data_IF_483181670603
#
_entry.id   IF_483181670603
#
_cell.length_a   1.000
_cell.length_b   1.000
_cell.length_c   1.000
_cell.angle_alpha   90.00
_cell.angle_beta   90.00
_cell.angle_gamma   90.00
#
_symmetry.space_group_name_H-M   'P 1'
#
loop_
_entity.id
_entity.type
_entity.pdbx_description
1 polymer ?
#
# COMPACT_ATOMS: atom_id res chain seq x y z
N UNK A 1 -7.37 16.03 12.95
CA UNK A 1 -7.59 15.42 11.13
C UNK A 1 -7.32 14.19 11.77
N UNK A 2 -8.16 13.31 10.65
CA UNK A 2 -8.45 11.46 10.10
C UNK A 2 -6.95 11.13 9.80
N UNK A 3 -6.67 9.93 10.48
CA UNK A 3 -5.54 9.62 9.65
C UNK A 3 -5.80 8.61 8.49
N UNK A 4 -4.94 8.70 7.41
CA UNK A 4 -5.20 8.51 6.24
C UNK A 4 -4.80 6.49 6.59
N UNK A 5 -6.15 5.97 5.74
CA UNK A 5 -5.84 4.64 6.10
C UNK A 5 -5.65 3.90 4.74
N UNK A 6 -5.06 3.00 4.13
CA UNK A 6 -4.91 2.20 2.99
C UNK A 6 -5.11 1.15 3.25
N UNK A 7 -6.57 0.69 2.69
CA UNK A 7 -6.92 -1.42 2.58
C UNK A 7 -6.34 -1.85 1.35
N UNK A 8 -5.72 -3.08 1.79
CA UNK A 8 -5.41 -3.89 0.94
C UNK A 8 -6.24 -4.46 0.17
N UNK A 9 -6.79 -4.74 -0.70
CA UNK A 9 -7.55 -5.84 -1.63
C UNK A 9 -7.22 -6.69 -2.71
N UNK A 10 -5.94 -6.09 -3.21
CA UNK A 10 -4.51 -7.84 -3.77
C UNK A 10 -3.54 -7.31 -2.97
N UNK A 11 -2.95 -8.94 -3.43
CA UNK A 11 -1.12 -8.61 -3.01
C UNK A 11 -0.79 -9.98 -4.48
N UNK A 12 0.30 -9.25 -4.84
CA UNK A 12 0.93 -10.29 -5.77
C UNK A 12 2.22 -10.05 -5.39
N UNK A 13 2.87 -11.58 -5.02
CA UNK A 13 3.75 -11.56 -4.77
C UNK A 13 4.55 -12.05 -6.39
N UNK A 14 5.69 -11.41 -6.67
CA UNK A 14 6.40 -12.45 -8.09
C UNK A 14 7.57 -11.94 -7.70
N UNK A 15 8.07 -13.54 -7.47
CA UNK A 15 8.70 -14.23 -7.45
C UNK A 15 10.64 -13.87 -7.74
N UNK A 16 10.48 -13.05 -8.98
CA UNK A 16 11.53 -12.46 -9.89
C UNK A 16 11.53 -10.89 -9.38
N UNK A 17 10.72 -10.39 -8.57
CA UNK A 17 10.92 -8.75 -8.08
C UNK A 17 11.61 -8.69 -6.79
N UNK A 18 12.54 -7.64 -6.44
CA UNK A 18 12.77 -7.43 -5.15
C UNK A 18 10.96 -7.05 -3.94
N UNK A 19 10.16 -6.64 -4.69
CA UNK A 19 8.98 -5.83 -4.25
C UNK A 19 7.90 -6.79 -4.20
N UNK A 20 6.75 -6.45 -3.24
CA UNK A 20 5.53 -7.24 -3.39
C UNK A 20 4.99 -5.85 -4.29
N UNK A 21 3.72 -6.65 -5.14
CA UNK A 21 2.82 -5.54 -5.47
C UNK A 21 1.52 -5.57 -4.94
N UNK A 22 1.23 -3.96 -4.32
CA UNK A 22 0.05 -4.45 -3.63
C UNK A 22 -1.30 -3.53 -4.19
N UNK A 23 -2.18 -4.19 -4.15
CA UNK A 23 -3.27 -3.01 -4.51
C UNK A 23 -4.26 -2.79 -3.46
N UNK A 24 -4.45 -1.34 -3.34
CA UNK A 24 -5.43 -1.13 -2.40
C UNK A 24 -6.55 -0.09 -2.70
N UNK A 25 -6.95 0.58 -1.19
CA UNK A 25 -7.32 2.05 -1.70
C UNK A 25 -7.37 2.88 -0.54
N UNK A 26 -7.64 4.16 -0.61
CA UNK A 26 -7.65 5.31 0.47
C UNK A 26 -8.81 5.85 0.33
N UNK A 27 -9.30 5.99 1.83
CA UNK A 27 -10.74 6.53 1.83
C UNK A 27 -10.21 8.15 2.09
N UNK A 28 -10.78 8.81 1.42
CA UNK A 28 -10.79 10.39 1.47
C UNK A 28 -9.51 11.21 1.55
N UNK A 29 -8.60 10.60 0.42
CA UNK A 29 -7.49 11.11 0.66
C UNK A 29 -6.24 10.69 -0.60
N UNK A 30 -5.73 11.19 -1.25
CA UNK A 30 -4.56 10.68 -2.37
C UNK A 30 -2.95 10.43 -1.46
N UNK A 31 -1.90 9.66 -1.94
CA UNK A 31 -0.52 9.55 -1.74
C UNK A 31 -0.17 10.21 -2.62
N UNK A 32 1.00 11.29 -1.74
CA UNK A 32 1.56 11.69 -2.40
C UNK A 32 2.87 11.36 -2.46
N UNK A 33 4.04 11.16 -3.54
CA UNK A 33 5.16 10.13 -3.19
C UNK A 33 5.31 8.83 -2.20
N UNK A 34 7.02 8.46 -2.01
CA UNK A 34 6.57 7.32 -1.04
C UNK A 34 6.14 7.24 0.04
N UNK A 35 5.08 6.78 0.75
CA UNK A 35 4.69 7.29 2.10
C UNK A 35 5.15 6.74 2.94
N UNK A 36 5.40 6.75 4.27
CA UNK A 36 5.49 5.71 5.38
C UNK A 36 4.28 5.27 5.96
N UNK A 37 4.02 3.96 6.12
CA UNK A 37 3.11 3.39 5.98
C UNK A 37 3.50 2.40 7.61
N UNK A 38 2.42 2.11 8.67
CA UNK A 38 2.52 1.05 9.49
C UNK A 38 1.35 0.28 9.26
N UNK A 39 1.27 -1.07 9.40
CA UNK A 39 0.34 -1.69 10.15
C UNK A 39 -0.45 -1.80 11.64
N UNK A 40 -1.72 -1.44 10.68
CA UNK A 40 -2.68 -1.62 12.16
C UNK A 40 -2.71 -2.75 12.65
N UNK A 41 -2.07 -3.82 12.55
CA UNK A 41 -2.51 -5.05 13.22
C UNK A 41 -1.28 -5.42 14.40
N UNK A 42 -0.32 -5.14 13.12
CA UNK A 42 1.50 -5.48 13.96
C UNK A 42 2.25 -4.35 14.53
N UNK A 43 1.66 -3.14 14.37
CA UNK A 43 2.45 -1.86 14.44
C UNK A 43 3.48 -1.45 13.76
N UNK A 44 4.02 -2.24 12.84
CA UNK A 44 5.48 -2.14 12.56
C UNK A 44 5.08 -1.56 11.10
N UNK A 45 6.27 -0.87 10.79
CA UNK A 45 6.49 -0.34 9.74
C UNK A 45 6.53 -1.06 8.26
N UNK A 46 6.00 -0.31 7.07
CA UNK A 46 6.02 -1.11 5.87
C UNK A 46 6.58 -0.35 4.55
N UNK A 47 7.50 -0.70 4.14
CA UNK A 47 8.48 0.07 3.59
C UNK A 47 8.33 -0.45 1.94
N UNK A 48 7.50 0.89 1.64
CA UNK A 48 7.08 1.21 -0.07
C UNK A 48 8.28 2.04 -0.45
N UNK A 49 8.24 0.88 -1.92
CA UNK A 49 9.95 1.25 -2.84
C UNK A 49 9.18 2.00 -3.66
N UNK A 50 8.08 1.92 -4.05
CA UNK A 50 7.28 2.53 -4.97
C UNK A 50 5.99 3.07 -5.29
N UNK A 51 5.14 3.87 -5.63
CA UNK A 51 3.72 3.91 -5.85
C UNK A 51 3.63 3.94 -7.14
N UNK A 52 2.50 3.41 -7.64
CA UNK A 52 2.07 3.48 -9.40
C UNK A 52 1.05 4.25 -9.04
N UNK A 53 1.20 5.16 -9.88
CA UNK A 53 -0.24 6.14 -9.27
C UNK A 53 -0.55 6.60 -11.17
N UNK A 54 -1.56 6.60 -11.17
CA UNK A 54 -2.34 7.15 -12.84
C UNK A 54 -2.42 6.32 -13.36
N UNK A 55 -2.50 4.87 -13.83
CA UNK A 55 -3.27 4.07 -14.85
C UNK A 55 -4.57 4.47 -15.05
N UNK A 56 -5.18 4.29 -16.60
CA UNK A 56 -6.70 4.79 -16.65
C UNK A 56 -7.57 3.49 -15.72
N UNK A 57 -6.93 2.52 -15.27
CA UNK A 57 -7.62 1.56 -14.01
C UNK A 57 -7.76 2.49 -12.86
N UNK A 58 -6.57 2.38 -12.65
CA UNK A 58 -6.57 3.29 -10.92
C UNK A 58 -7.36 4.33 -11.05
N UNK A 59 -7.46 5.26 -12.37
CA UNK A 59 -8.52 6.36 -12.10
C UNK A 59 -10.46 5.86 -12.52
N UNK A 60 -10.32 5.15 -12.85
CA UNK A 60 -11.26 4.31 -12.99
C UNK A 60 -12.20 3.49 -11.38
N UNK A 61 -11.03 2.73 -11.01
CA UNK A 61 -11.95 2.16 -9.81
C UNK A 61 -11.51 2.74 -8.54
N UNK A 62 -10.72 4.19 -8.25
CA UNK A 62 -10.23 4.63 -7.41
C UNK A 62 -8.60 3.75 -6.61
N UNK A 63 -8.71 2.85 -7.10
CA UNK A 63 -7.55 1.81 -5.98
C UNK A 63 -6.12 2.81 -6.95
N UNK A 64 -4.96 2.48 -5.39
CA UNK A 64 -3.49 2.72 -5.80
C UNK A 64 -2.69 1.50 -5.63
N UNK A 65 -1.18 1.57 -6.61
CA UNK A 65 -0.99 0.28 -6.35
C UNK A 65 0.05 0.77 -5.44
N UNK A 66 0.77 0.22 -4.75
CA UNK A 66 2.27 0.09 -4.05
C UNK A 66 2.91 -0.82 -4.39
N UNK A 67 4.20 -0.82 -4.50
CA UNK A 67 5.41 -1.57 -4.37
C UNK A 67 5.99 -1.74 -3.24
N UNK A 68 5.85 -2.78 -2.34
CA UNK A 68 6.59 -2.91 -0.77
C UNK A 68 8.04 -3.61 -0.98
N UNK A 69 8.55 -3.50 0.23
CA UNK A 69 9.40 -4.16 0.12
C UNK A 69 9.32 -5.63 0.59
N UNK A 70 9.57 -6.83 -0.37
CA UNK A 70 10.06 -8.45 0.79
C UNK A 70 10.06 -8.79 1.64
N UNK A 71 11.67 -7.71 2.60
CA UNK A 71 11.31 -8.08 3.62
C UNK A 71 10.25 -7.48 5.05
N UNK A 72 9.67 -6.85 4.60
CA UNK A 72 7.88 -6.46 4.95
C UNK A 72 6.84 -7.84 4.96
N UNK A 73 6.64 -8.97 4.16
CA UNK A 73 6.19 -9.45 3.54
C UNK A 73 5.08 -9.95 4.69
N UNK A 74 5.68 -10.19 6.04
CA UNK A 74 4.59 -10.67 6.91
C UNK A 74 3.73 -9.56 7.47
N UNK A 75 3.43 -8.15 6.95
CA UNK A 75 2.74 -7.46 6.82
C UNK A 75 1.84 -6.86 5.90
N UNK A 76 2.00 -7.66 5.03
CA UNK A 76 1.55 -7.51 3.52
C UNK A 76 0.05 -8.70 3.39
N UNK A 77 -0.80 -8.45 3.73
CA UNK A 77 -2.08 -9.26 3.72
C UNK A 77 -3.35 -8.81 3.23
N UNK A 78 -4.16 -9.16 2.24
CA UNK A 78 -5.43 -9.04 1.48
C UNK A 78 -6.53 -8.83 3.21
N UNK A 79 -6.93 -7.47 3.21
CA UNK A 79 -7.58 -7.48 4.40
C UNK A 79 -7.15 -6.47 5.21
N UNK A 80 -5.96 -6.67 5.17
CA UNK A 80 -5.13 -5.52 6.42
C UNK A 80 -5.65 -4.21 6.13
N UNK A 81 -4.92 -3.42 6.59
CA UNK A 81 -5.14 -1.57 7.15
C UNK A 81 -3.54 -0.92 7.55
N UNK A 82 -3.34 -0.08 6.50
CA UNK A 82 -2.12 0.25 6.86
C UNK A 82 -2.39 1.89 7.25
N UNK A 83 -1.93 2.59 8.32
CA UNK A 83 -2.00 4.07 8.56
C UNK A 83 -0.76 4.63 7.72
N UNK A 84 -0.83 5.56 7.48
CA UNK A 84 -0.24 7.07 6.73
C UNK A 84 0.32 7.85 7.41
N UNK A 85 1.68 7.54 7.77
CA UNK A 85 2.45 8.81 8.75
C UNK A 85 2.51 9.83 8.57
N UNK A 86 2.51 11.24 8.70
CA UNK A 86 3.02 12.29 8.32
C UNK A 86 4.39 13.08 8.47
#
# INVERSE_FOLDING_TARGET
>A
MTAMRFHITEVFDIPARDGLIVVGSIRDGELVGVPRLRDDTSGELVHVLGVDHLTPRTRRTGETILVVDRADAAYVEVGRSWTVEE
#
